data_IF_078654744042
#
_entry.id   IF_078654744042
#
_cell.length_a   1.000
_cell.length_b   1.000
_cell.length_c   1.000
_cell.angle_alpha   90.00
_cell.angle_beta   90.00
_cell.angle_gamma   90.00
#
_symmetry.space_group_name_H-M   'P 1'
#
loop_
_entity.id
_entity.type
_entity.pdbx_description
1 polymer ?
#
# COMPACT_ATOMS: atom_id res chain seq x y z
N UNK A 1 -28.42 31.78 32.33
CA UNK A 1 -27.11 31.92 31.41
C UNK A 1 -26.72 29.70 31.21
N UNK A 2 -27.36 29.41 30.20
CA UNK A 2 -26.77 28.29 29.54
C UNK A 2 -25.77 27.45 29.43
N UNK A 3 -25.83 26.35 31.01
CA UNK A 3 -24.58 25.61 30.38
C UNK A 3 -23.62 24.81 29.01
N UNK A 4 -23.27 25.56 28.66
CA UNK A 4 -22.65 25.45 26.87
C UNK A 4 -21.59 24.39 27.26
N UNK A 5 -21.36 23.38 27.99
CA UNK A 5 -21.09 22.32 28.43
C UNK A 5 -21.36 21.09 27.25
N UNK A 6 -21.39 21.48 26.33
CA UNK A 6 -21.45 20.23 25.29
C UNK A 6 -20.35 19.54 25.77
N UNK A 7 -20.09 18.10 26.12
CA UNK A 7 -19.23 17.26 26.80
C UNK A 7 -18.17 17.31 24.92
N UNK A 8 -17.26 17.33 25.16
CA UNK A 8 -16.23 17.21 23.83
C UNK A 8 -15.89 15.58 24.05
N UNK A 9 -16.51 15.23 22.97
CA UNK A 9 -16.65 13.58 23.07
C UNK A 9 -14.83 13.68 22.35
N UNK A 10 -14.94 12.83 23.15
CA UNK A 10 -12.97 12.06 22.39
C UNK A 10 -13.14 11.17 21.46
N UNK A 11 -13.45 11.52 20.31
CA UNK A 11 -13.74 11.23 18.90
C UNK A 11 -12.57 10.30 18.67
N UNK A 12 -12.37 9.63 18.95
CA UNK A 12 -11.11 8.38 18.67
C UNK A 12 -11.48 8.29 17.18
N UNK A 13 -9.97 8.11 16.20
CA UNK A 13 -9.74 8.08 14.94
C UNK A 13 -9.92 6.48 14.28
N UNK A 14 -11.04 6.62 13.77
CA UNK A 14 -10.84 5.21 13.33
C UNK A 14 -10.18 4.70 11.86
N UNK A 15 -10.08 3.53 11.33
CA UNK A 15 -9.67 3.18 10.46
C UNK A 15 -9.32 3.73 9.17
N UNK A 16 -11.15 4.32 8.72
CA UNK A 16 -11.43 5.10 7.79
C UNK A 16 -10.69 6.61 8.08
N UNK A 17 -10.23 7.33 9.19
CA UNK A 17 -10.22 8.61 9.36
C UNK A 17 -8.85 8.50 8.89
N UNK A 18 -7.92 7.44 9.32
CA UNK A 18 -6.25 7.26 8.65
C UNK A 18 -6.26 7.24 6.93
N UNK A 19 -7.32 6.48 6.08
CA UNK A 19 -6.83 6.28 5.28
C UNK A 19 -7.80 7.06 4.18
N UNK A 20 -8.34 8.19 4.74
CA UNK A 20 -9.14 9.34 3.85
C UNK A 20 -8.22 10.80 4.08
N UNK A 21 -7.26 10.60 4.78
CA UNK A 21 -5.94 11.71 4.71
C UNK A 21 -5.15 11.30 3.35
N UNK A 22 -4.39 12.87 3.73
CA UNK A 22 -3.50 13.00 2.41
C UNK A 22 -2.01 12.69 3.57
N UNK A 23 -2.07 12.37 4.44
CA UNK A 23 -1.29 12.51 5.41
C UNK A 23 -0.84 11.11 5.51
N UNK A 24 -2.45 9.85 6.00
CA UNK A 24 -1.35 8.47 5.80
C UNK A 24 -0.93 8.20 4.67
N UNK A 25 -1.22 8.80 3.81
CA UNK A 25 -0.82 8.31 1.54
C UNK A 25 0.64 9.04 1.48
N UNK A 26 0.58 9.50 2.17
CA UNK A 26 2.10 10.42 2.25
C UNK A 26 2.81 9.71 2.49
N UNK A 27 2.72 9.00 4.29
CA UNK A 27 3.35 8.11 5.22
C UNK A 27 3.63 6.57 3.64
N UNK A 28 2.50 6.32 3.37
CA UNK A 28 2.37 4.91 3.07
C UNK A 28 3.32 4.70 1.78
N UNK A 29 3.36 5.82 0.58
CA UNK A 29 3.68 5.83 -0.48
C UNK A 29 5.57 6.36 -0.17
N UNK A 30 5.47 6.99 0.81
CA UNK A 30 7.05 7.05 1.08
C UNK A 30 7.45 5.83 1.98
N UNK A 31 7.13 5.59 2.74
CA UNK A 31 7.37 3.74 3.27
C UNK A 31 7.31 2.79 1.97
N UNK A 32 6.84 2.89 1.31
CA UNK A 32 7.20 2.09 -0.58
C UNK A 32 8.22 2.34 -0.85
N UNK A 33 8.09 3.17 -1.63
CA UNK A 33 8.99 3.98 -2.09
C UNK A 33 10.63 3.92 -1.57
N UNK A 34 10.66 4.40 -0.12
CA UNK A 34 11.89 3.54 0.82
C UNK A 34 12.12 2.58 0.31
N UNK A 35 10.89 1.07 1.02
CA UNK A 35 11.24 -0.36 0.95
C UNK A 35 11.47 -0.68 -0.74
N UNK A 36 11.31 -0.35 -1.63
CA UNK A 36 11.58 -0.53 -2.75
C UNK A 36 12.83 0.04 -3.50
N UNK A 37 13.13 1.07 -3.67
CA UNK A 37 14.42 1.54 -3.79
C UNK A 37 15.26 1.09 -2.41
N UNK A 38 15.17 0.81 -1.31
CA UNK A 38 16.34 0.55 -0.26
C UNK A 38 16.44 -1.21 -0.87
N UNK A 39 15.45 -1.89 -1.02
CA UNK A 39 15.73 -3.63 -1.26
C UNK A 39 16.14 -3.87 -2.59
N UNK A 40 15.73 -3.05 -3.55
CA UNK A 40 16.33 -2.87 -4.98
C UNK A 40 17.44 -3.09 -4.98
N UNK A 41 18.04 -2.11 -4.20
CA UNK A 41 19.50 -1.28 -4.04
C UNK A 41 20.28 -2.68 -2.84
N UNK A 42 19.62 -2.91 -1.77
CA UNK A 42 20.44 -3.60 -1.43
C UNK A 42 20.36 -5.31 -1.70
N UNK A 43 19.55 -5.50 -2.63
CA UNK A 43 20.18 -6.81 -3.13
C UNK A 43 21.50 -7.01 -4.35
N UNK A 44 21.28 -5.71 -5.41
CA UNK A 44 22.09 -5.77 -6.32
C UNK A 44 23.40 -5.18 -5.75
N UNK A 45 23.66 -4.12 -5.06
CA UNK A 45 24.85 -3.84 -4.28
C UNK A 45 26.06 -4.20 -3.95
N UNK A 46 25.79 -5.54 -3.16
CA UNK A 46 26.77 -6.79 -3.46
C UNK A 46 27.17 -7.12 -4.72
N UNK A 47 26.39 -6.91 -5.75
CA UNK A 47 26.83 -7.98 -6.85
C UNK A 47 27.60 -6.45 -7.19
N UNK A 48 27.38 -5.87 -7.47
CA UNK A 48 28.12 -4.15 -7.92
C UNK A 48 29.45 -4.53 -7.37
N UNK A 49 29.46 -4.14 -6.20
CA UNK A 49 30.34 -4.36 -5.29
C UNK A 49 31.72 -5.91 -5.71
N UNK A 50 31.51 -6.84 -5.37
CA UNK A 50 32.04 -7.71 -6.15
C UNK A 50 33.14 -7.85 -7.62
N UNK A 51 31.99 -7.25 -7.62
CA UNK A 51 32.42 -7.21 -9.77
C UNK A 51 33.51 -6.08 -10.06
N UNK A 52 33.11 -5.04 -8.89
CA UNK A 52 34.26 -3.93 -8.65
C UNK A 52 35.80 -4.66 -8.36
N UNK A 53 35.60 -5.63 -7.51
CA UNK A 53 36.88 -6.14 -6.90
C UNK A 53 36.64 -6.58 -5.28
N UNK A 54 35.21 -5.93 -4.87
CA UNK A 54 35.48 -6.03 -3.07
C UNK A 54 35.11 -7.25 -2.79
N UNK A 55 35.81 -8.24 -1.30
CA UNK A 55 35.72 -8.78 -0.85
C UNK A 55 34.96 -9.10 -0.12
N UNK A 56 34.11 -10.11 0.34
CA UNK A 56 32.91 -10.43 1.01
C UNK A 56 32.98 -9.65 2.60
N UNK A 57 34.15 -9.47 2.62
CA UNK A 57 34.81 -9.04 4.79
C UNK A 57 34.64 -7.49 4.21
N UNK A 58 34.69 -6.91 2.76
CA UNK A 58 34.79 -5.41 2.74
C UNK A 58 32.57 -5.02 2.90
N UNK A 59 32.32 -6.29 1.92
CA UNK A 59 30.65 -5.73 1.72
C UNK A 59 30.44 -6.43 2.83
N UNK A 60 30.93 -7.31 4.09
CA UNK A 60 30.16 -7.23 5.45
C UNK A 60 29.90 -5.82 6.35
N UNK A 61 31.26 -4.97 5.85
CA UNK A 61 31.13 -3.53 6.75
C UNK A 61 29.70 -2.96 6.18
N UNK A 62 28.97 -2.70 4.92
CA UNK A 62 28.11 -2.38 4.65
C UNK A 62 26.66 -2.82 5.47
N UNK A 63 26.71 -4.26 5.87
CA UNK A 63 25.65 -4.86 6.67
C UNK A 63 25.82 -4.23 8.13
N UNK A 64 27.36 -4.34 8.43
CA UNK A 64 27.09 -4.05 9.83
C UNK A 64 26.77 -2.45 10.04
N UNK A 65 27.26 -1.57 8.91
CA UNK A 65 27.06 -0.25 9.29
C UNK A 65 25.23 -0.26 9.34
N UNK A 66 24.75 -1.06 8.48
CA UNK A 66 23.11 -1.27 8.67
C UNK A 66 22.48 -1.28 9.77
N UNK A 67 23.12 -2.47 10.25
CA UNK A 67 22.53 -2.95 11.71
C UNK A 67 22.71 -1.95 12.72
N UNK A 68 23.56 -1.24 13.08
CA UNK A 68 23.69 -0.05 13.27
C UNK A 68 23.09 1.28 13.36
N UNK A 69 23.07 1.54 12.06
CA UNK A 69 22.17 2.71 11.43
C UNK A 69 20.20 2.40 11.89
N UNK A 70 19.94 0.87 11.77
CA UNK A 70 19.09 1.02 12.41
C UNK A 70 18.89 0.93 13.37
N UNK A 71 19.39 0.73 14.70
CA UNK A 71 19.37 1.21 16.07
C UNK A 71 19.72 2.65 16.07
N UNK A 72 20.09 3.65 15.60
CA UNK A 72 19.99 4.80 15.21
C UNK A 72 18.47 5.51 14.60
N UNK A 73 18.22 4.46 14.15
CA UNK A 73 17.01 5.18 13.61
C UNK A 73 15.87 4.46 14.36
N UNK A 74 16.13 3.56 14.88
CA UNK A 74 14.84 3.29 16.49
C UNK A 74 14.99 4.40 17.40
N UNK A 75 16.24 4.87 17.66
CA UNK A 75 16.45 6.07 18.75
C UNK A 75 15.88 7.11 18.04
N UNK A 76 15.89 7.51 16.98
CA UNK A 76 15.22 8.72 16.17
C UNK A 76 13.97 8.28 16.11
N UNK A 77 13.02 7.55 15.46
CA UNK A 77 11.66 7.04 15.78
C UNK A 77 11.42 7.69 17.14
N UNK A 78 11.86 6.97 18.27
CA UNK A 78 11.15 7.15 19.46
C UNK A 78 11.70 8.77 20.38
N UNK A 79 12.44 9.11 20.23
CA UNK A 79 12.93 10.47 20.62
C UNK A 79 12.56 12.01 20.11
N UNK A 80 13.01 11.62 18.17
CA UNK A 80 12.41 12.98 17.75
C UNK A 80 11.05 12.93 16.88
N UNK A 81 10.36 11.52 16.50
CA UNK A 81 9.17 11.65 15.87
C UNK A 81 8.35 11.83 17.01
N UNK A 82 8.23 11.60 17.86
CA UNK A 82 7.14 11.87 19.00
C UNK A 82 6.79 13.60 19.30
N UNK A 83 8.03 14.27 19.05
CA UNK A 83 8.19 15.31 19.31
C UNK A 83 7.76 16.70 17.68
N UNK A 84 8.99 16.08 16.71
CA UNK A 84 9.33 16.21 15.83
C UNK A 84 9.04 15.52 14.75
N UNK A 85 7.70 14.90 14.15
CA UNK A 85 7.12 14.07 13.26
C UNK A 85 7.74 14.35 11.91
N UNK A 86 7.70 15.55 11.23
CA UNK A 86 8.29 15.95 10.06
C UNK A 86 10.03 15.60 10.15
N UNK A 87 10.48 16.16 10.79
CA UNK A 87 11.62 16.01 11.39
C UNK A 87 12.46 14.95 10.90
N UNK A 88 12.06 13.72 11.97
CA UNK A 88 12.16 12.87 11.76
C UNK A 88 12.31 11.20 10.70
N UNK A 89 11.50 12.01 9.71
CA UNK A 89 11.58 11.20 8.72
C UNK A 89 12.20 12.03 7.67
N UNK A 90 12.16 13.24 7.55
CA UNK A 90 12.77 13.88 6.02
C UNK A 90 14.46 14.27 6.41
N UNK A 91 14.84 14.46 7.77
CA UNK A 91 16.23 14.64 7.62
C UNK A 91 17.31 13.55 7.56
N UNK A 92 16.79 12.33 8.03
CA UNK A 92 17.05 10.60 7.31
C UNK A 92 16.93 10.23 6.22
N UNK A 93 16.15 10.69 5.37
CA UNK A 93 16.13 10.55 3.82
C UNK A 93 16.79 11.58 3.13
N UNK A 94 17.46 12.58 3.57
CA UNK A 94 17.99 13.64 2.91
C UNK A 94 19.57 13.23 3.13
N UNK A 95 20.07 12.70 4.70
CA UNK A 95 21.18 12.25 4.87
C UNK A 95 21.27 10.62 3.95
N UNK A 96 20.23 10.15 4.27
CA UNK A 96 20.93 9.00 3.11
C UNK A 96 21.10 9.61 1.09
N UNK A 97 19.95 10.28 1.23
CA UNK A 97 20.36 10.83 -0.19
C UNK A 97 21.58 11.42 -0.53
N UNK A 98 22.45 12.12 0.42
CA UNK A 98 23.57 13.14 0.25
C UNK A 98 24.70 11.84 -0.14
N UNK A 99 24.68 11.27 1.03
CA UNK A 99 25.48 9.70 1.17
C UNK A 99 25.61 8.70 0.26
N UNK A 100 24.28 8.72 -0.95
CA UNK A 100 24.18 7.68 -2.14
C UNK A 100 24.74 8.88 -3.02
N UNK A 101 24.30 10.32 -2.86
CA UNK A 101 24.88 10.82 -4.22
C UNK A 101 26.16 11.26 -4.06
N UNK A 102 26.90 10.98 -3.24
CA UNK A 102 28.62 11.08 -2.60
C UNK A 102 29.29 9.80 -3.68
N UNK A 103 28.63 8.81 -3.88
CA UNK A 103 29.38 7.47 -4.35
C UNK A 103 29.28 8.00 -5.68
N UNK A 104 28.03 8.66 -6.25
CA UNK A 104 27.67 8.57 -7.91
C UNK A 104 29.06 9.39 -8.56
N UNK A 105 29.72 10.41 -8.25
CA UNK A 105 30.93 11.34 -9.18
C UNK A 105 32.54 10.36 -8.71
N UNK A 106 32.60 9.68 -7.54
CA UNK A 106 33.56 8.43 -6.87
C UNK A 106 33.91 7.17 -7.11
N UNK A 107 33.51 6.27 -8.24
CA UNK A 107 33.29 4.97 -8.48
C UNK A 107 34.66 4.25 -7.57
N UNK A 108 35.71 4.88 -7.40
CA UNK A 108 36.68 4.37 -6.81
C UNK A 108 36.76 4.35 -4.96
N UNK A 109 35.36 4.72 -4.74
CA UNK A 109 35.09 4.85 -3.33
C UNK A 109 33.91 4.08 -3.05
N UNK A 110 33.84 2.97 -4.28
CA UNK A 110 32.66 2.21 -3.79
C UNK A 110 33.12 0.52 -3.20
N UNK A 111 34.36 0.28 -2.92
CA UNK A 111 34.68 -0.25 -2.44
C UNK A 111 35.47 0.27 -0.85
N UNK A 112 35.23 1.21 -0.72
CA UNK A 112 35.89 1.63 0.35
C UNK A 112 34.72 1.66 1.89
N UNK A 113 35.63 1.13 3.03
CA UNK A 113 35.07 0.54 3.69
C UNK A 113 34.51 1.43 4.66
N UNK A 114 34.86 2.74 4.89
CA UNK A 114 34.34 3.82 4.97
C UNK A 114 32.77 4.28 4.72
N UNK A 115 33.13 4.12 3.32
CA UNK A 115 32.00 4.78 2.53
C UNK A 115 30.53 3.36 2.59
N UNK A 116 31.27 2.29 2.81
CA UNK A 116 30.32 1.26 2.64
C UNK A 116 29.38 1.05 4.07
N UNK A 117 30.40 1.49 5.30
CA UNK A 117 29.76 1.73 6.39
C UNK A 117 29.04 2.98 6.58
N UNK A 118 29.45 4.09 5.85
CA UNK A 118 28.56 5.17 6.54
C UNK A 118 26.93 4.94 5.66
N UNK A 119 27.20 4.76 4.31
CA UNK A 119 25.44 4.63 3.75
C UNK A 119 24.95 3.10 4.09
N UNK A 120 25.45 2.27 4.88
CA UNK A 120 25.08 1.24 5.58
C UNK A 120 24.34 1.74 6.95
N UNK A 121 24.57 2.54 7.43
CA UNK A 121 24.41 3.56 8.76
C UNK A 121 23.32 4.31 8.00
N UNK A 122 23.23 5.09 7.23
CA UNK A 122 22.22 5.88 6.82
C UNK A 122 21.05 5.17 6.11
N UNK A 123 21.36 4.12 5.15
CA UNK A 123 20.11 3.50 4.56
C UNK A 123 19.48 2.54 6.28
N UNK A 124 20.21 1.84 6.77
CA UNK A 124 19.54 1.38 8.01
C UNK A 124 18.88 2.25 9.18
N UNK A 125 19.08 3.26 9.30
CA UNK A 125 18.55 4.62 9.78
C UNK A 125 17.23 4.49 9.65
N UNK A 126 17.22 5.17 7.90
CA UNK A 126 16.17 4.89 7.47
C UNK A 126 14.89 4.01 7.61
N UNK A 127 15.47 2.72 7.35
CA UNK A 127 14.62 1.65 7.19
C UNK A 127 13.79 1.48 8.64
N UNK A 128 14.60 1.56 9.66
CA UNK A 128 14.07 1.49 11.45
C UNK A 128 13.45 2.68 11.62
N UNK A 129 13.74 4.01 11.20
CA UNK A 129 12.70 5.00 11.33
C UNK A 129 11.34 4.76 10.87
N UNK A 130 11.12 4.80 9.65
CA UNK A 130 9.56 4.41 8.97
C UNK A 130 8.58 3.61 9.90
N UNK A 131 9.01 2.66 10.19
CA UNK A 131 7.69 1.68 10.13
C UNK A 131 7.71 2.09 12.16
N UNK A 132 8.81 2.34 12.63
CA UNK A 132 8.72 2.91 14.03
C UNK A 132 7.77 3.97 14.47
N UNK A 133 8.39 4.98 13.61
CA UNK A 133 7.38 6.42 13.40
C UNK A 133 5.97 6.17 13.53
N UNK A 134 6.24 5.63 11.91
CA UNK A 134 4.33 5.83 11.76
C UNK A 134 3.46 4.85 12.62
N UNK A 135 4.29 4.29 13.67
CA UNK A 135 3.25 3.44 14.84
C UNK A 135 3.12 4.21 15.78
N UNK A 136 3.98 4.80 15.95
CA UNK A 136 4.07 6.26 16.73
C UNK A 136 2.68 7.42 16.38
N UNK A 137 2.77 7.76 15.43
CA UNK A 137 1.53 8.53 14.40
C UNK A 137 0.30 7.87 14.82
N UNK A 138 0.25 6.80 14.31
CA UNK A 138 -1.46 6.55 14.22
C UNK A 138 -1.74 5.75 15.47
N UNK A 139 -0.95 6.04 17.14
CA UNK A 139 -1.30 5.87 18.29
C UNK A 139 -1.43 7.64 18.50
N UNK A 140 -1.30 7.93 17.77
CA UNK A 140 -1.46 9.86 18.23
C UNK A 140 -2.89 9.98 18.37
N UNK A 141 -3.84 9.29 17.18
CA UNK A 141 -4.90 9.56 16.83
C UNK A 141 -6.13 8.89 17.53
N UNK A 142 -5.29 8.21 18.81
CA UNK A 142 -6.04 7.20 19.88
C UNK A 142 -6.98 6.41 19.63
N UNK A 143 -6.31 5.26 18.51
CA UNK A 143 -7.61 4.78 17.73
C UNK A 143 -7.46 3.69 18.19
N UNK A 144 -9.01 3.16 18.15
CA UNK A 144 -9.47 1.46 18.89
C UNK A 144 -8.68 0.45 18.37
N UNK A 145 -8.14 -0.43 19.49
CA UNK A 145 -7.27 -1.75 18.59
C UNK A 145 -7.29 -2.25 18.01
N UNK A 146 -8.31 -2.92 17.40
CA UNK A 146 -8.85 -2.63 15.33
C UNK A 146 -8.32 -2.05 14.49
N UNK A 147 -8.91 -0.54 14.63
CA UNK A 147 -8.47 0.40 14.04
C UNK A 147 -7.05 0.58 13.80
N UNK A 148 -6.25 0.30 14.39
CA UNK A 148 -4.78 0.84 14.83
C UNK A 148 -4.12 -0.55 13.80
N UNK A 149 -4.70 -1.87 14.65
CA UNK A 149 -4.03 -2.96 14.07
C UNK A 149 -4.01 -3.06 12.21
N UNK A 150 -4.91 -2.50 11.97
CA UNK A 150 -5.44 -2.39 10.57
C UNK A 150 -4.88 -1.18 9.59
N UNK A 151 -4.73 -0.25 9.98
CA UNK A 151 -4.06 0.67 9.58
C UNK A 151 -2.34 0.61 9.81
N UNK A 152 -1.98 -0.11 10.84
CA UNK A 152 -0.47 -0.54 10.83
C UNK A 152 0.21 -2.11 10.01
N UNK A 153 -1.05 -2.94 9.66
CA UNK A 153 -0.99 -3.72 8.76
C UNK A 153 -1.12 -3.50 7.35
N UNK A 154 -1.88 -2.24 7.07
CA UNK A 154 -1.95 -2.08 5.43
C UNK A 154 -0.85 -1.27 5.53
N UNK A 155 -0.13 -0.52 6.50
CA UNK A 155 1.40 0.21 6.20
C UNK A 155 2.18 -1.03 5.98
N UNK A 156 2.02 -2.05 7.08
CA UNK A 156 3.55 -2.94 6.73
C UNK A 156 3.15 -3.75 5.26
N UNK A 157 2.39 -3.73 4.52
CA UNK A 157 2.23 -4.38 2.96
C UNK A 157 3.28 -4.52 2.32
N UNK A 158 3.94 -2.62 2.45
CA UNK A 158 4.66 -1.72 1.53
C UNK A 158 5.94 -2.82 1.81
N UNK A 159 6.40 -3.71 2.59
CA UNK A 159 7.40 -4.69 2.78
C UNK A 159 7.15 -5.71 1.67
N UNK A 160 6.08 -6.07 1.52
CA UNK A 160 5.65 -7.46 0.80
C UNK A 160 5.12 -6.45 -0.89
N UNK A 161 5.17 -5.30 -1.38
CA UNK A 161 5.22 -5.15 -2.12
C UNK A 161 7.11 -4.91 -2.34
N UNK A 162 7.73 -3.99 -2.01
CA UNK A 162 9.04 -3.92 -2.10
C UNK A 162 9.78 -5.40 -2.40
N UNK A 163 8.68 -6.76 -2.02
CA UNK A 163 9.60 -8.15 -2.64
C UNK A 163 9.81 -8.39 -3.78
N UNK A 164 8.94 -7.11 -5.10
CA UNK A 164 9.06 -7.18 -6.46
C UNK A 164 10.67 -6.15 -6.94
N UNK A 165 11.09 -5.55 -5.91
CA UNK A 165 12.44 -4.88 -6.26
C UNK A 165 13.34 -5.24 -7.11
N UNK A 166 13.92 -6.56 -6.15
CA UNK A 166 14.97 -6.68 -6.89
C UNK A 166 15.01 -7.21 -8.06
N UNK A 167 13.45 -7.34 -9.01
CA UNK A 167 13.59 -7.21 -10.17
C UNK A 167 13.93 -6.36 -10.95
N UNK A 168 13.07 -5.69 -10.63
CA UNK A 168 13.66 -4.16 -11.36
C UNK A 168 15.16 -3.46 -11.18
N UNK A 169 15.59 -3.79 -10.15
CA UNK A 169 16.89 -3.69 -9.71
C UNK A 169 18.09 -4.08 -10.74
N UNK A 170 17.46 -5.97 -10.92
CA UNK A 170 18.43 -6.42 -11.81
C UNK A 170 18.30 -6.15 -13.07
N UNK A 171 17.07 -5.71 -13.68
CA UNK A 171 17.04 -4.68 -15.07
C UNK A 171 17.47 -3.55 -15.21
N UNK A 172 17.66 -2.71 -13.92
CA UNK A 172 18.41 -1.60 -14.11
C UNK A 172 19.86 -2.17 -14.03
N UNK A 173 20.57 -2.97 -13.59
CA UNK A 173 22.10 -3.14 -13.46
C UNK A 173 22.35 -3.86 -14.58
N UNK A 174 21.65 -4.29 -15.38
CA UNK A 174 21.97 -5.01 -16.98
C UNK A 174 22.50 -4.03 -18.58
N UNK A 175 21.66 -2.71 -17.86
CA UNK A 175 22.24 -1.47 -18.66
C UNK A 175 23.35 -1.03 -17.86
N UNK A 176 23.88 -1.06 -17.10
CA UNK A 176 25.03 -0.42 -17.18
C UNK A 176 25.63 -1.68 -15.96
N UNK A 177 26.66 -2.64 -15.82
CA UNK A 177 27.71 -3.34 -14.70
C UNK A 177 28.15 -2.37 -13.37
N UNK A 178 28.41 -1.09 -13.88
CA UNK A 178 29.08 -0.33 -12.93
C UNK A 178 27.11 -0.20 -11.87
N UNK A 179 25.75 -0.36 -11.92
CA UNK A 179 24.76 -0.41 -10.82
C UNK A 179 24.66 1.32 -11.05
N UNK A 180 25.38 2.49 -11.97
CA UNK A 180 24.81 3.69 -12.01
C UNK A 180 23.52 3.98 -11.72
N UNK A 181 21.99 2.94 -12.70
CA UNK A 181 21.17 3.39 -13.22
C UNK A 181 20.31 2.88 -11.61
N UNK A 182 20.88 1.93 -10.78
CA UNK A 182 20.50 1.28 -9.88
C UNK A 182 20.35 2.62 -8.55
N UNK A 183 21.59 3.02 -8.90
CA UNK A 183 21.63 3.98 -7.71
C UNK A 183 20.81 5.54 -8.24
N UNK A 184 21.11 5.87 -9.06
CA UNK A 184 19.76 6.65 -9.96
C UNK A 184 18.40 6.60 -9.49
N UNK A 185 18.11 5.21 -9.46
CA UNK A 185 16.97 4.79 -9.42
C UNK A 185 16.20 5.03 -7.58
N UNK A 186 17.16 4.37 -6.61
CA UNK A 186 17.01 4.22 -5.47
C UNK A 186 17.18 6.19 -5.09
N UNK A 187 17.72 7.17 -5.75
CA UNK A 187 18.00 8.14 -5.28
C UNK A 187 16.49 8.86 -5.42
N UNK A 188 16.08 8.64 -6.99
CA UNK A 188 14.62 9.13 -7.16
C UNK A 188 13.63 8.63 -6.52
N UNK A 189 13.73 7.56 -5.99
CA UNK A 189 12.80 7.22 -4.41
C UNK A 189 12.72 7.90 -3.62
N UNK A 190 13.92 7.82 -3.26
CA UNK A 190 14.28 8.82 -2.00
C UNK A 190 13.84 10.44 -2.05
N UNK A 191 14.12 11.25 -3.02
CA UNK A 191 13.52 12.39 -3.37
C UNK A 191 11.79 12.27 -3.81
N UNK A 192 11.52 11.23 -4.31
CA UNK A 192 9.90 11.29 -4.21
C UNK A 192 9.40 10.96 -3.07
N UNK A 193 9.97 10.31 -1.88
CA UNK A 193 9.56 9.82 -0.56
C UNK A 193 9.66 11.60 0.03
N UNK A 194 10.78 12.52 -0.10
CA UNK A 194 10.60 13.31 0.51
C UNK A 194 9.54 14.42 -0.19
N UNK A 195 9.59 14.72 -1.68
CA UNK A 195 8.25 15.24 -2.17
C UNK A 195 7.04 15.14 -1.44
N UNK A 196 6.49 13.83 -1.35
CA UNK A 196 5.55 13.20 -0.64
C UNK A 196 5.14 13.64 0.55
N UNK A 197 6.24 13.98 1.68
CA UNK A 197 6.00 13.84 3.36
C UNK A 197 6.10 15.83 3.11
N UNK A 198 6.63 16.33 1.95
CA UNK A 198 6.43 17.91 1.78
C UNK A 198 5.26 18.76 2.33
N UNK A 199 4.48 18.25 1.07
CA UNK A 199 2.51 19.11 1.71
C UNK A 199 1.76 18.46 3.28
N UNK A 200 2.97 17.28 3.79
CA UNK A 200 1.98 17.12 5.17
C UNK A 200 2.42 17.79 6.20
N UNK A 201 1.81 19.09 6.30
CA UNK A 201 2.33 19.92 7.65
C UNK A 201 2.05 19.47 8.77
N UNK A 202 1.58 18.51 9.04
CA UNK A 202 1.42 18.07 9.80
C UNK A 202 1.27 15.83 10.23
N UNK A 203 2.38 15.13 10.51
CA UNK A 203 2.18 13.99 10.12
C UNK A 203 1.36 13.05 11.56
N UNK A 204 1.24 13.79 12.52
CA UNK A 204 0.40 12.69 13.50
C UNK A 204 -1.19 13.52 13.31
N UNK A 205 -1.65 12.38 14.13
CA UNK A 205 -3.02 11.99 13.92
C UNK A 205 -3.67 13.10 15.31
N UNK A 206 -2.89 13.70 15.84
CA UNK A 206 -3.61 14.74 17.30
C UNK A 206 -4.82 15.40 17.27
N UNK A 207 -5.60 15.73 16.16
CA UNK A 207 -6.34 16.51 16.15
C UNK A 207 -7.98 15.52 15.47
N UNK A 208 -8.84 16.52 15.50
CA UNK A 208 -10.35 15.56 15.44
C UNK A 208 -10.21 15.24 14.40
N UNK A 209 -10.83 14.02 14.07
CA UNK A 209 -10.88 13.77 12.74
C UNK A 209 -11.90 14.63 12.22
N UNK A 210 -11.85 14.64 10.78
CA UNK A 210 -13.02 15.57 9.96
C UNK A 210 -13.77 14.32 9.10
N UNK A 211 -15.19 15.42 9.46
CA UNK A 211 -16.29 14.53 8.44
C UNK A 211 -15.83 14.66 7.40
N UNK A 212 -16.82 13.20 6.33
CA UNK A 212 -16.05 12.96 5.19
C UNK A 212 -17.04 12.00 4.43
N UNK A 213 -17.90 12.88 3.52
CA UNK A 213 -19.25 11.98 2.98
C UNK A 213 -18.83 12.57 1.83
N UNK A 214 -18.91 11.57 0.79
CA UNK A 214 -18.98 12.18 -0.70
C UNK A 214 -20.38 10.92 -1.01
N UNK A 215 -21.73 11.36 -0.69
CA UNK A 215 -22.75 10.10 -0.80
C UNK A 215 -22.44 10.39 -2.61
N UNK A 216 -23.33 9.36 -2.85
CA UNK A 216 -23.56 8.73 -4.30
C UNK A 216 -24.75 8.16 -4.15
N UNK A 217 -25.77 8.70 -5.42
CA UNK A 217 -27.11 7.93 -5.55
C UNK A 217 -26.92 6.55 -5.32
N UNK A 218 -27.92 5.48 -4.36
CA UNK A 218 -27.58 4.38 -4.54
C UNK A 218 -28.08 3.76 -5.93
N UNK A 219 -27.55 2.60 -6.62
CA UNK A 219 -27.86 1.81 -7.65
C UNK A 219 -27.63 0.31 -7.53
N UNK A 220 -28.57 -0.24 -7.53
CA UNK A 220 -28.70 -1.95 -7.58
C UNK A 220 -28.08 -2.41 -8.96
N UNK A 221 -27.18 -3.43 -8.40
CA UNK A 221 -26.37 -3.75 -9.79
C UNK A 221 -26.58 -5.19 -9.39
N UNK A 222 -26.92 -6.26 -10.56
CA UNK A 222 -26.34 -7.81 -10.40
C UNK A 222 -24.70 -8.21 -9.81
N UNK A 223 -25.17 -8.82 -8.41
CA UNK A 223 -24.19 -9.23 -7.69
C UNK A 223 -23.50 -10.30 -8.68
N UNK A 224 -24.51 -11.35 -8.92
CA UNK A 224 -23.59 -12.48 -9.74
C UNK A 224 -22.83 -11.87 -11.16
N UNK A 225 -23.14 -10.56 -11.86
CA UNK A 225 -22.73 -10.26 -13.13
C UNK A 225 -21.46 -9.40 -12.93
N UNK A 226 -21.45 -8.77 -11.46
CA UNK A 226 -20.32 -8.24 -10.99
C UNK A 226 -19.10 -9.27 -10.77
N UNK A 227 -19.32 -10.53 -10.24
CA UNK A 227 -18.48 -11.42 -10.10
C UNK A 227 -18.34 -12.15 -11.28
N UNK A 228 -18.49 -12.67 -12.09
CA UNK A 228 -18.54 -12.94 -13.52
C UNK A 228 -17.68 -11.79 -14.06
N UNK A 229 -17.98 -10.77 -14.50
CA UNK A 229 -16.93 -9.78 -15.07
C UNK A 229 -15.57 -9.60 -14.02
N UNK A 230 -15.05 -9.51 -13.14
CA UNK A 230 -14.12 -9.90 -11.90
C UNK A 230 -13.28 -11.48 -11.73
N UNK A 231 -14.21 -12.34 -12.84
CA UNK A 231 -13.47 -13.75 -12.71
C UNK A 231 -12.82 -13.68 -13.90
N UNK A 232 -13.09 -12.84 -15.22
CA UNK A 232 -12.85 -12.90 -16.13
C UNK A 232 -11.01 -12.77 -16.45
N UNK A 233 -10.20 -11.97 -15.30
CA UNK A 233 -8.45 -11.79 -15.39
C UNK A 233 -8.47 -13.46 -15.35
N UNK A 234 -8.26 -13.63 -13.82
CA UNK A 234 -8.42 -14.89 -13.43
C UNK A 234 -8.00 -16.05 -14.52
N UNK A 235 -9.81 -16.48 -15.38
CA UNK A 235 -10.10 -17.54 -15.72
C UNK A 235 -9.22 -17.48 -17.44
N UNK A 236 -8.89 -16.24 -17.88
CA UNK A 236 -8.14 -15.72 -18.89
C UNK A 236 -6.28 -16.38 -18.74
N UNK A 237 -5.79 -15.82 -17.33
CA UNK A 237 -4.84 -15.72 -16.93
C UNK A 237 -4.43 -17.48 -16.61
N UNK A 238 -5.46 -18.31 -16.54
CA UNK A 238 -5.59 -20.20 -16.38
C UNK A 238 -5.15 -20.11 -17.91
N UNK A 239 -5.83 -19.84 -18.44
CA UNK A 239 -6.28 -20.69 -20.15
C UNK A 239 -5.29 -20.15 -20.69
N UNK A 240 -4.16 -18.68 -20.65
CA UNK A 240 -3.18 -18.14 -21.28
C UNK A 240 -2.36 -19.34 -20.81
N UNK A 241 -1.98 -19.91 -19.61
CA UNK A 241 -0.73 -19.87 -18.90
C UNK A 241 -0.92 -21.70 -19.54
N UNK A 242 -2.01 -22.43 -19.66
CA UNK A 242 -2.35 -23.55 -20.00
C UNK A 242 -2.15 -23.83 -21.59
N UNK A 243 -2.33 -22.65 -22.36
CA UNK A 243 -2.43 -22.68 -23.37
C UNK A 243 -0.53 -22.93 -23.54
N UNK A 244 0.47 -21.77 -22.99
CA UNK A 244 1.70 -21.82 -23.39
C UNK A 244 2.43 -23.11 -22.88
N UNK A 245 1.59 -23.50 -21.60
CA UNK A 245 2.59 -25.15 -21.59
C UNK A 245 2.27 -26.27 -22.21
N UNK A 246 0.97 -25.94 -23.45
CA UNK A 246 0.46 -27.43 -23.57
C UNK A 246 1.49 -26.88 -25.60
N UNK A 247 1.26 -25.70 -25.52
CA UNK A 247 2.23 -25.27 -26.82
C UNK A 247 3.80 -25.67 -26.59
N UNK A 248 4.41 -25.21 -25.77
CA UNK A 248 6.06 -25.58 -25.24
C UNK A 248 5.95 -27.06 -25.20
N UNK A 249 5.20 -28.09 -24.54
CA UNK A 249 5.29 -29.36 -24.17
C UNK A 249 5.19 -30.10 -25.57
N UNK A 250 4.80 -29.49 -26.54
CA UNK A 250 4.49 -29.81 -28.00
C UNK A 250 5.87 -29.10 -29.36
N UNK A 251 6.63 -28.85 -28.36
CA UNK A 251 8.04 -28.04 -29.24
C UNK A 251 7.44 -26.71 -29.82
N UNK A 252 6.77 -26.18 -29.60
CA UNK A 252 6.40 -24.65 -30.10
C UNK A 252 7.06 -23.58 -29.47
N UNK A 253 8.03 -22.55 -30.07
CA UNK A 253 8.31 -21.73 -29.24
C UNK A 253 7.33 -20.75 -29.37
N UNK A 254 6.47 -20.39 -28.15
CA UNK A 254 5.67 -19.42 -27.82
C UNK A 254 6.04 -18.35 -27.60
N UNK A 255 7.00 -18.02 -27.24
CA UNK A 255 7.41 -16.74 -26.12
C UNK A 255 7.42 -15.58 -27.52
N UNK A 256 8.87 -16.19 -28.52
CA UNK A 256 9.14 -15.23 -29.21
C UNK A 256 7.89 -15.61 -30.59
N UNK A 257 6.82 -15.94 -30.78
CA UNK A 257 6.07 -16.11 -32.23
C UNK A 257 5.33 -14.90 -32.46
N UNK A 258 5.30 -14.00 -33.13
CA UNK A 258 4.50 -13.02 -33.63
C UNK A 258 2.94 -13.20 -33.44
N UNK A 259 2.26 -14.48 -33.54
CA UNK A 259 1.03 -14.98 -33.62
C UNK A 259 0.57 -15.23 -32.24
N UNK A 260 1.51 -15.16 -31.11
CA UNK A 260 0.99 -14.99 -29.74
C UNK A 260 0.39 -13.62 -29.38
N UNK A 261 1.27 -12.92 -30.43
CA UNK A 261 1.20 -11.14 -29.90
C UNK A 261 -0.18 -10.21 -29.58
N UNK A 262 -1.33 -10.86 -31.08
CA UNK A 262 -2.49 -10.13 -31.38
C UNK A 262 -3.28 -10.90 -29.63
N UNK A 263 -3.10 -12.05 -29.47
CA UNK A 263 -4.41 -12.39 -28.39
C UNK A 263 -3.74 -12.37 -27.28
N UNK A 264 -2.26 -11.57 -26.76
CA UNK A 264 -2.00 -11.15 -25.92
C UNK A 264 -1.98 -10.12 -25.54
N UNK A 265 -1.79 -9.29 -26.83
CA UNK A 265 -3.06 -7.72 -26.47
C UNK A 265 -4.42 -7.73 -26.05
N UNK A 266 -5.23 -8.73 -26.80
CA UNK A 266 -6.21 -7.98 -26.37
C UNK A 266 -6.73 -8.87 -25.18
N UNK A 267 -5.66 -9.60 -24.69
CA UNK A 267 -6.44 -10.22 -23.08
C UNK A 267 -5.64 -9.17 -22.22
N UNK A 268 -5.03 -8.32 -22.67
CA UNK A 268 -4.06 -7.51 -22.06
C UNK A 268 -5.22 -6.14 -21.70
N UNK A 269 -5.29 -6.11 -23.16
CA UNK A 269 -6.95 -4.86 -23.75
C UNK A 269 -7.62 -5.65 -22.01
N UNK A 270 -8.72 -6.33 -22.44
CA UNK A 270 -9.33 -7.36 -21.61
C UNK A 270 -9.42 -7.22 -19.81
N UNK A 271 -8.23 -6.96 -19.37
CA UNK A 271 -7.61 -7.25 -18.03
C UNK A 271 -7.32 -5.53 -17.71
N UNK A 272 -7.05 -4.79 -18.73
CA UNK A 272 -7.20 -3.47 -18.13
C UNK A 272 -8.80 -2.95 -17.96
N UNK A 273 -9.85 -3.21 -19.43
CA UNK A 273 -11.04 -3.14 -19.26
C UNK A 273 -11.56 -3.88 -17.54
N UNK A 274 -11.54 -4.84 -17.54
CA UNK A 274 -11.98 -5.83 -15.67
C UNK A 274 -11.52 -4.71 -14.48
N UNK A 275 -10.25 -4.05 -14.90
CA UNK A 275 -9.19 -3.60 -13.80
C UNK A 275 -10.21 -1.92 -13.63
N UNK A 276 -10.32 -1.58 -14.69
CA UNK A 276 -11.17 -0.30 -14.66
C UNK A 276 -12.71 -0.40 -13.97
N UNK A 277 -13.28 -1.53 -14.45
CA UNK A 277 -14.57 -2.10 -14.17
C UNK A 277 -14.47 -2.18 -12.39
N UNK A 278 -13.31 -2.65 -11.66
CA UNK A 278 -13.19 -3.49 -10.59
C UNK A 278 -13.03 -1.94 -9.97
N UNK A 279 -11.97 -0.88 -10.34
CA UNK A 279 -11.94 0.47 -9.87
C UNK A 279 -13.04 1.06 -9.38
N UNK A 280 -13.54 1.35 -10.31
CA UNK A 280 -15.15 2.52 -10.60
C UNK A 280 -16.08 1.56 -9.84
N UNK A 281 -16.42 -0.19 -9.32
CA UNK A 281 -17.06 -0.55 -8.79
C UNK A 281 -16.84 -0.28 -7.32
N UNK A 282 -15.17 -0.38 -6.60
CA UNK A 282 -14.89 -0.15 -5.40
C UNK A 282 -15.15 1.12 -5.19
N UNK A 283 -14.92 2.42 -6.03
CA UNK A 283 -15.42 3.77 -5.84
C UNK A 283 -16.94 4.05 -5.66
N UNK A 284 -17.60 3.10 -6.70
CA UNK A 284 -19.30 3.48 -6.37
C UNK A 284 -19.62 2.97 -5.00
N UNK A 285 -19.18 1.80 -4.89
CA UNK A 285 -20.23 1.39 -3.76
C UNK A 285 -19.84 1.73 -2.04
N UNK A 286 -18.64 2.38 -2.19
CA UNK A 286 -18.45 3.36 -0.64
C UNK A 286 -19.24 4.56 -0.94
N UNK A 287 -19.60 5.30 -1.96
CA UNK A 287 -20.26 6.11 -1.95
C UNK A 287 -22.04 6.00 -2.14
N UNK A 288 -22.25 4.92 -2.76
CA UNK A 288 -23.76 4.96 -2.62
C UNK A 288 -23.88 3.95 -1.69
N UNK A 289 -22.83 3.43 -1.15
CA UNK A 289 -23.22 3.07 0.77
C UNK A 289 -23.33 4.34 1.85
N UNK A 290 -22.47 5.37 1.49
CA UNK A 290 -22.43 6.64 2.25
C UNK A 290 -23.85 7.86 1.66
N UNK A 291 -24.10 7.50 0.70
CA UNK A 291 -25.89 8.09 0.66
C UNK A 291 -26.85 7.54 0.85
N UNK A 292 -27.33 6.30 1.05
CA UNK A 292 -27.88 5.16 1.89
C UNK A 292 -27.62 5.62 3.09
N UNK A 293 -26.66 5.77 3.89
CA UNK A 293 -26.74 6.60 5.34
C UNK A 293 -25.13 6.70 5.59
N UNK A 294 -25.26 7.73 6.41
CA UNK A 294 -23.50 8.48 6.43
C UNK A 294 -23.29 7.47 7.83
N UNK A 295 -21.91 7.34 7.85
CA UNK A 295 -21.03 6.26 9.27
C UNK A 295 -19.42 6.74 8.82
N UNK A 296 -19.22 7.36 10.01
CA UNK A 296 -17.63 7.56 10.14
C UNK A 296 -16.40 6.15 9.82
N UNK A 297 -17.51 4.87 10.21
CA UNK A 297 -16.77 3.85 9.50
C UNK A 297 -16.15 3.62 7.93
N UNK A 298 -17.13 4.66 7.06
CA UNK A 298 -17.10 4.83 5.69
C UNK A 298 -15.70 5.45 5.42
N UNK A 299 -14.81 4.40 4.22
CA UNK A 299 -13.77 5.44 3.24
C UNK A 299 -14.37 6.69 2.21
N UNK A 300 -13.95 7.38 1.55
CA UNK A 300 -14.33 7.78 0.47
C UNK A 300 -14.11 7.10 -0.46
N UNK A 301 -14.64 7.25 -1.39
CA UNK A 301 -14.75 6.78 -2.56
C UNK A 301 -13.28 6.63 -3.31
N UNK A 302 -12.42 7.82 -3.50
CA UNK A 302 -11.04 8.09 -3.77
C UNK A 302 -10.64 7.09 -2.99
N UNK A 303 -10.49 7.14 -1.50
CA UNK A 303 -9.58 6.64 -0.96
C UNK A 303 -9.38 5.22 -0.83
N UNK A 304 -10.66 4.40 -0.76
CA UNK A 304 -11.09 3.21 -1.30
C UNK A 304 -10.75 2.45 -2.37
N UNK A 305 -11.00 3.02 -3.52
CA UNK A 305 -10.59 3.23 -4.76
C UNK A 305 -8.95 2.78 -4.92
N UNK A 306 -8.11 3.98 -3.78
CA UNK A 306 -6.92 3.68 -4.36
C UNK A 306 -6.41 2.97 -3.16
N UNK A 307 -6.65 2.06 -1.84
CA UNK A 307 -6.56 1.20 -1.13
C UNK A 307 -6.66 -0.35 -2.15
N UNK A 308 -8.00 -0.40 -2.44
CA UNK A 308 -8.16 -1.50 -3.42
C UNK A 308 -7.12 -1.75 -4.84
N UNK A 309 -6.28 -0.88 -5.38
CA UNK A 309 -5.61 -1.05 -6.71
C UNK A 309 -3.94 -1.02 -5.36
N UNK A 310 -3.28 -0.39 -4.72
CA UNK A 310 -2.58 0.03 -3.91
C UNK A 310 -1.86 -0.48 -3.33
N UNK A 311 -2.71 -0.98 -2.35
CA UNK A 311 -2.58 -1.77 -1.06
C UNK A 311 -2.65 -3.11 -1.19
N UNK A 312 -1.47 -4.43 -1.01
CA UNK A 312 -2.13 -5.75 -0.47
C UNK A 312 -2.98 -5.42 0.32
N UNK A 313 -4.24 -6.40 0.20
CA UNK A 313 -4.95 -6.79 1.43
C UNK A 313 -5.65 -5.25 1.98
N UNK A 314 -5.87 -4.76 1.04
CA UNK A 314 -6.99 -3.63 1.37
C UNK A 314 -8.36 -3.86 0.38
N UNK A 315 -8.04 -4.65 -0.35
CA UNK A 315 -9.33 -5.13 -1.05
C UNK A 315 -10.54 -5.92 0.18
N UNK A 316 -9.12 -6.65 0.79
CA UNK A 316 -9.72 -7.54 2.12
C UNK A 316 -10.55 -6.80 3.41
N UNK A 317 -9.28 -5.75 3.57
CA UNK A 317 -10.32 -4.90 4.37
C UNK A 317 -10.91 -4.36 4.18
N UNK A 318 -11.12 -3.42 3.35
CA UNK A 318 -12.48 -2.80 2.58
C UNK A 318 -13.49 -3.47 3.02
N UNK A 319 -13.48 -4.92 2.29
CA UNK A 319 -14.98 -5.71 1.90
C UNK A 319 -15.31 -6.50 3.43
N UNK A 320 -14.31 -5.91 4.29
CA UNK A 320 -14.60 -6.73 5.26
C UNK A 320 -15.24 -5.52 6.34
N UNK A 321 -14.69 -4.30 6.16
CA UNK A 321 -15.57 -3.27 6.93
C UNK A 321 -16.96 -2.50 6.28
N UNK A 322 -17.02 -2.80 5.60
CA UNK A 322 -18.10 -2.94 4.20
C UNK A 322 -19.37 -3.81 5.00
N UNK A 323 -18.97 -4.73 5.29
CA UNK A 323 -19.31 -6.18 5.68
C UNK A 323 -20.15 -5.79 6.87
N UNK A 324 -19.05 -5.56 7.94
CA UNK A 324 -19.24 -5.15 9.53
C UNK A 324 -21.01 -3.88 9.50
N UNK A 325 -20.42 -3.09 8.81
CA UNK A 325 -21.50 -1.57 8.63
C UNK A 325 -22.66 -2.51 7.85
N UNK A 326 -22.46 -2.99 7.11
CA UNK A 326 -24.33 -3.79 6.32
C UNK A 326 -24.66 -4.56 7.51
N UNK A 327 -24.15 -5.08 8.06
CA UNK A 327 -24.74 -5.72 9.49
C UNK A 327 -25.25 -5.23 10.91
N UNK A 328 -24.32 -4.13 10.81
CA UNK A 328 -24.69 -3.44 11.73
C UNK A 328 -26.04 -2.35 11.15
N UNK A 329 -26.08 -2.06 10.52
CA UNK A 329 -27.39 -1.17 9.71
C UNK A 329 -28.73 -2.13 9.99
N UNK A 330 -28.03 -3.24 9.52
CA UNK A 330 -29.50 -4.38 9.52
C UNK A 330 -30.20 -4.99 11.17
N UNK A 331 -29.18 -4.88 11.95
CA UNK A 331 -29.17 -4.62 13.61
C UNK A 331 -29.95 -3.60 14.01
N UNK A 332 -29.74 -2.67 13.75
CA UNK A 332 -30.21 -1.37 14.14
C UNK A 332 -31.81 -1.27 13.45
N UNK A 333 -31.80 -1.85 11.72
CA UNK A 333 -33.82 -2.44 11.40
C UNK A 333 -34.00 -3.71 12.09
N UNK A 334 -33.43 -4.40 13.12
CA UNK A 334 -34.01 -5.29 13.75
C UNK A 334 -34.08 -6.80 13.00
N UNK A 335 -33.27 -6.54 11.75
CA UNK A 335 -32.86 -7.44 10.49
C UNK A 335 -31.59 -8.68 10.91
N UNK A 336 -31.72 -9.81 10.25
CA UNK A 336 -31.16 -10.55 10.73
C UNK A 336 -29.74 -9.96 9.89
N UNK A 337 -28.47 -10.54 10.41
CA UNK A 337 -26.92 -10.55 9.69
C UNK A 337 -27.16 -10.45 8.27
N UNK A 338 -26.89 -9.88 7.14
CA UNK A 338 -26.86 -9.69 5.89
C UNK A 338 -25.60 -10.70 5.71
N UNK A 339 -24.46 -10.76 6.19
CA UNK A 339 -23.47 -11.04 5.31
C UNK A 339 -22.66 -11.88 6.58
N UNK A 340 -22.17 -12.96 6.37
CA UNK A 340 -21.18 -13.65 7.13
C UNK A 340 -19.71 -13.17 7.07
N UNK A 341 -19.51 -12.80 8.65
CA UNK A 341 -17.86 -11.77 8.31
C UNK A 341 -16.41 -13.32 8.00
N UNK A 342 -17.08 -14.02 8.92
CA UNK A 342 -16.05 -15.17 8.29
C UNK A 342 -16.00 -15.54 6.96
N UNK A 343 -17.27 -16.01 6.32
CA UNK A 343 -16.61 -16.22 5.05
C UNK A 343 -16.47 -15.09 4.15
N UNK A 344 -16.72 -14.32 4.55
CA UNK A 344 -16.52 -12.82 3.90
C UNK A 344 -14.76 -12.60 3.47
N UNK A 345 -13.92 -12.99 5.25
CA UNK A 345 -12.75 -13.00 5.14
C UNK A 345 -12.58 -13.82 4.38
N UNK A 346 -12.92 -15.06 4.23
CA UNK A 346 -12.18 -16.12 3.34
C UNK A 346 -12.11 -16.11 1.72
N UNK A 347 -13.34 -15.64 1.42
CA UNK A 347 -13.56 -15.02 0.02
C UNK A 347 -12.43 -13.49 -0.93
N UNK A 348 -12.73 -13.08 0.25
CA UNK A 348 -11.88 -11.93 0.04
C UNK A 348 -10.20 -12.05 -0.03
N UNK A 349 -9.70 -13.60 0.17
CA UNK A 349 -8.40 -13.98 -0.21
C UNK A 349 -8.31 -14.98 -1.37
N UNK A 350 -9.12 -15.93 -0.93
CA UNK A 350 -9.05 -17.11 -2.05
C UNK A 350 -9.52 -16.63 -2.88
N UNK A 351 -10.76 -16.08 -3.01
CA UNK A 351 -11.29 -15.85 -4.64
C UNK A 351 -12.17 -14.46 -4.48
N UNK A 352 -11.38 -13.28 -4.61
CA UNK A 352 -12.29 -11.86 -4.24
C UNK A 352 -13.54 -11.30 -5.00
N UNK A 353 -13.72 -12.08 -6.07
CA UNK A 353 -14.97 -11.88 -6.96
C UNK A 353 -16.59 -12.25 -6.25
N UNK A 354 -16.43 -13.56 -5.02
CA UNK A 354 -17.05 -13.79 -4.78
C UNK A 354 -17.19 -12.78 -3.29
N UNK A 355 -16.94 -12.41 -2.51
CA UNK A 355 -16.70 -11.25 -1.44
C UNK A 355 -17.28 -9.94 -2.03
N UNK A 356 -16.90 -9.86 -3.26
CA UNK A 356 -16.90 -8.60 -3.70
C UNK A 356 -18.77 -8.52 -4.39
N UNK A 357 -19.10 -9.98 -4.50
CA UNK A 357 -20.65 -10.27 -4.76
C UNK A 357 -21.25 -10.39 -3.71
N UNK A 358 -20.96 -10.84 -2.57
CA UNK A 358 -21.78 -10.90 -1.04
C UNK A 358 -21.67 -9.53 -0.96
N UNK A 359 -21.11 -8.82 -1.12
CA UNK A 359 -21.42 -6.80 -0.45
C UNK A 359 -22.50 -6.56 -1.22
N UNK A 360 -22.05 -6.86 -2.60
CA UNK A 360 -22.73 -6.33 -3.40
C UNK A 360 -24.36 -6.84 -3.18
N UNK A 361 -24.64 -8.12 -3.06
CA UNK A 361 -25.75 -8.57 -2.40
C UNK A 361 -26.79 -7.81 -1.61
N UNK A 362 -25.82 -7.43 -0.44
CA UNK A 362 -26.48 -7.43 1.26
C UNK A 362 -26.44 -5.54 0.85
N UNK A 363 -25.74 -5.06 -0.28
CA UNK A 363 -25.95 -3.31 -0.49
C UNK A 363 -27.19 -3.25 -0.65
N UNK A 364 -27.65 -3.97 -1.93
CA UNK A 364 -28.53 -4.00 -2.82
C UNK A 364 -29.91 -4.20 -1.54
N UNK A 365 -30.10 -4.96 -0.63
CA UNK A 365 -31.06 -5.53 0.23
C UNK A 365 -30.92 -4.17 1.16
N UNK A 366 -29.74 -3.69 1.52
CA UNK A 366 -29.57 -2.45 2.74
C UNK A 366 -30.33 -1.21 1.99
N UNK A 367 -30.51 -1.07 0.85
CA UNK A 367 -31.26 0.12 0.07
C UNK A 367 -32.76 -0.01 0.07
N UNK A 368 -32.71 -1.11 0.23
CA UNK A 368 -34.82 -0.97 0.16
C UNK A 368 -35.04 -0.43 1.68
N UNK A 369 -34.32 -0.95 2.41
CA UNK A 369 -34.35 -0.77 4.17
C UNK A 369 -34.69 0.90 4.43
N UNK A 370 -33.82 1.73 3.46
CA UNK A 370 -33.67 2.74 3.72
C UNK A 370 -34.58 3.84 2.89
N UNK A 371 -35.19 3.23 2.60
CA UNK A 371 -36.14 3.94 1.30
C UNK A 371 -37.87 3.75 2.37
N UNK A 372 -37.76 3.12 2.93
CA UNK A 372 -39.02 2.81 4.29
C UNK A 372 -39.19 3.93 4.76
N UNK A 373 -38.29 4.53 5.19
CA UNK A 373 -38.22 5.91 6.17
C UNK A 373 -38.20 7.06 5.58
N UNK A 374 -39.04 7.61 4.58
CA UNK A 374 -38.89 9.16 3.85
C UNK A 374 -40.17 9.34 4.19
#
# INVERSE_FOLDING_TARGET
MANTSAPSGNTDWTLADFLSTYRYWALFLSSLLLAIGGQGLSTVLPLISQMTGSSAQTIGIFYSGSTLGWGVGAFLAFVVASRHARSALIYPLVICAVVAISFLPAPALWGSPSFLFLFGLALGAVRAVFPLAIAIFLVSGRPGKIDFGCALTLMSTTILISAIAPIGASWLSQFDPGGLPVVVGFLACLLLAVILLLPAEQLTFDEAPRPRHRPLTPRRRSPLLVAFILSIPPILGFLMGLGIYLFQANGFDVISSPVTLLPTLLALGIVLAVFIYFAFWVYRIHGELAGAAQSQRLVTPLAAMLIAILVPLGLAVLVMTLGDLLNDRARNAGQRPLVSIGWLGIWSFVFPPIAIAMVQNAANDSYVVGSGTA
#
